data_IF_199884343119
#
_entry.id   IF_199884343119
#
_cell.length_a   1.000
_cell.length_b   1.000
_cell.length_c   1.000
_cell.angle_alpha   90.00
_cell.angle_beta   90.00
_cell.angle_gamma   90.00
#
_symmetry.space_group_name_H-M   'P 1'
#
loop_
_entity.id
_entity.type
_entity.pdbx_description
1 polymer ?
#
# COMPACT_ATOMS: atom_id res chain seq x y z
N UNK A 1 -15.79 -35.67 40.02
CA UNK A 1 -16.46 -36.13 38.54
C UNK A 1 -15.61 -35.98 37.03
N UNK A 2 -15.21 -36.71 36.76
CA UNK A 2 -14.56 -36.15 35.71
C UNK A 2 -15.15 -36.28 34.22
N UNK A 3 -15.47 -35.49 33.63
CA UNK A 3 -16.30 -35.52 32.49
C UNK A 3 -15.28 -35.85 30.87
N UNK A 4 -15.25 -36.87 30.34
CA UNK A 4 -15.13 -37.65 29.26
C UNK A 4 -15.21 -36.53 28.09
N UNK A 5 -14.42 -36.78 27.01
CA UNK A 5 -14.48 -35.99 25.97
C UNK A 5 -16.06 -36.93 25.01
N UNK A 6 -16.89 -36.24 24.59
CA UNK A 6 -18.08 -36.47 23.46
C UNK A 6 -17.77 -36.85 22.43
N UNK A 7 -16.56 -36.59 22.22
CA UNK A 7 -15.77 -36.95 20.33
C UNK A 7 -15.31 -38.44 20.66
N UNK A 8 -14.55 -38.63 21.32
CA UNK A 8 -13.34 -39.85 21.54
C UNK A 8 -13.25 -40.89 22.51
N UNK A 9 -14.24 -40.20 23.69
CA UNK A 9 -14.44 -41.03 24.91
C UNK A 9 -13.66 -41.01 25.82
N UNK A 10 -12.31 -41.52 25.31
CA UNK A 10 -11.24 -41.97 26.24
C UNK A 10 -10.34 -40.88 27.00
N UNK A 11 -10.03 -40.03 26.28
CA UNK A 11 -10.02 -38.87 27.18
C UNK A 11 -10.78 -37.71 28.09
N UNK A 12 -10.03 -36.86 29.25
CA UNK A 12 -10.63 -35.94 30.16
C UNK A 12 -10.80 -34.87 28.91
N UNK A 13 -12.59 -34.11 28.97
CA UNK A 13 -12.79 -33.29 28.68
C UNK A 13 -12.54 -31.74 29.21
N UNK A 14 -11.65 -31.46 28.46
CA UNK A 14 -10.87 -29.87 28.90
C UNK A 14 -11.94 -28.81 28.30
N UNK A 15 -12.13 -28.72 27.42
CA UNK A 15 -12.59 -27.48 26.08
C UNK A 15 -14.21 -28.03 25.93
N UNK A 16 -15.14 -26.33 25.82
CA UNK A 16 -15.95 -26.66 25.23
C UNK A 16 -16.12 -26.50 23.90
N UNK A 17 -16.89 -27.27 22.95
CA UNK A 17 -16.86 -26.54 21.59
C UNK A 17 -18.08 -24.99 21.58
N UNK A 18 -17.76 -24.09 21.04
CA UNK A 18 -18.46 -22.90 20.99
C UNK A 18 -20.06 -22.90 20.54
N UNK A 19 -19.86 -23.78 19.40
CA UNK A 19 -21.00 -24.02 18.19
C UNK A 19 -21.87 -24.96 18.57
N UNK A 20 -21.64 -26.54 19.22
CA UNK A 20 -22.41 -27.53 19.14
C UNK A 20 -22.46 -27.38 20.78
N UNK A 21 -21.78 -27.10 21.81
CA UNK A 21 -21.65 -27.01 23.09
C UNK A 21 -21.18 -28.40 23.91
N UNK A 22 -20.64 -29.09 23.17
CA UNK A 22 -20.23 -30.51 23.61
C UNK A 22 -19.07 -29.91 23.90
N UNK A 23 -18.50 -31.24 24.96
CA UNK A 23 -17.79 -31.54 26.14
C UNK A 23 -16.18 -31.80 25.17
N UNK A 24 -14.94 -31.07 24.71
CA UNK A 24 -14.17 -32.08 24.05
C UNK A 24 -12.60 -31.92 24.87
N UNK A 25 -11.83 -32.47 24.35
CA UNK A 25 -10.29 -32.75 24.78
C UNK A 25 -9.48 -31.92 23.63
N UNK A 26 -8.22 -31.88 24.44
CA UNK A 26 -7.46 -31.06 23.46
C UNK A 26 -6.91 -31.22 22.53
N UNK A 27 -7.34 -32.69 21.95
CA UNK A 27 -6.63 -33.25 20.51
C UNK A 27 -7.92 -33.06 19.54
N UNK A 28 -9.03 -32.46 20.39
CA UNK A 28 -10.37 -32.60 19.06
C UNK A 28 -10.56 -31.23 19.18
N UNK A 29 -10.44 -30.48 19.78
CA UNK A 29 -10.75 -29.07 19.68
C UNK A 29 -9.74 -28.36 18.59
N UNK A 30 -9.99 -27.12 17.89
CA UNK A 30 -9.44 -26.77 16.64
C UNK A 30 -8.70 -25.39 17.53
N UNK A 31 -7.69 -25.48 17.75
CA UNK A 31 -7.31 -24.06 18.73
C UNK A 31 -7.71 -22.67 18.47
N UNK A 32 -7.31 -22.56 16.82
CA UNK A 32 -7.84 -21.71 16.35
C UNK A 32 -9.11 -21.01 16.03
N UNK A 33 -10.10 -21.96 16.02
CA UNK A 33 -11.18 -21.36 16.04
C UNK A 33 -12.37 -21.52 17.32
N UNK A 34 -11.28 -22.39 18.74
CA UNK A 34 -12.23 -23.26 19.79
C UNK A 34 -13.80 -23.99 19.18
N UNK A 35 -13.68 -24.64 18.28
CA UNK A 35 -14.63 -25.46 17.81
C UNK A 35 -13.94 -27.31 17.53
N UNK A 36 -14.65 -28.07 17.90
CA UNK A 36 -14.62 -29.40 17.47
C UNK A 36 -14.22 -29.73 16.22
N UNK A 37 -13.75 -30.86 16.00
CA UNK A 37 -13.22 -31.42 14.61
C UNK A 37 -14.25 -31.53 13.51
N UNK A 38 -15.43 -31.90 14.60
CA UNK A 38 -17.11 -31.99 13.73
C UNK A 38 -17.54 -30.76 13.03
N UNK A 39 -17.84 -29.73 14.19
CA UNK A 39 -17.76 -28.39 13.27
C UNK A 39 -17.37 -27.66 12.63
N UNK A 40 -16.01 -27.68 12.97
CA UNK A 40 -14.64 -27.12 11.98
C UNK A 40 -15.06 -27.69 10.43
N UNK A 41 -15.27 -28.78 10.31
CA UNK A 41 -15.41 -29.75 8.68
C UNK A 41 -15.98 -29.07 8.26
N UNK A 42 -17.51 -29.01 8.93
CA UNK A 42 -18.60 -28.29 8.22
C UNK A 42 -18.51 -26.70 7.96
N UNK A 43 -17.21 -25.83 8.58
CA UNK A 43 -17.12 -24.29 8.53
C UNK A 43 -15.84 -24.35 7.12
N UNK A 44 -15.04 -25.43 7.19
CA UNK A 44 -13.92 -25.41 5.99
C UNK A 44 -14.69 -25.38 4.76
N UNK A 45 -15.91 -25.92 4.06
CA UNK A 45 -17.07 -25.48 3.29
C UNK A 45 -17.59 -24.47 3.39
N UNK A 46 -17.63 -23.70 4.14
CA UNK A 46 -17.72 -22.15 4.27
C UNK A 46 -16.63 -21.39 4.82
N UNK A 47 -15.48 -21.47 3.74
CA UNK A 47 -13.73 -20.95 4.42
C UNK A 47 -14.61 -19.58 3.87
N UNK A 48 -15.10 -18.60 4.38
CA UNK A 48 -14.98 -16.90 3.95
C UNK A 48 -14.29 -16.63 2.83
N UNK A 49 -15.62 -16.61 1.90
CA UNK A 49 -15.30 -15.28 0.69
C UNK A 49 -13.94 -14.17 1.40
N UNK A 50 -13.09 -14.12 0.77
CA UNK A 50 -12.05 -13.14 1.25
C UNK A 50 -12.73 -11.91 1.43
N UNK A 51 -12.88 -11.12 2.75
CA UNK A 51 -13.49 -9.90 2.75
C UNK A 51 -13.41 -9.17 1.42
N UNK A 52 -13.88 -8.93 0.73
CA UNK A 52 -13.95 -7.29 -0.63
C UNK A 52 -13.05 -7.20 -1.08
N UNK A 53 -12.85 -8.64 -2.44
CA UNK A 53 -12.65 -8.33 -3.33
C UNK A 53 -12.72 -7.02 -4.06
N UNK A 54 -11.64 -5.64 -3.52
CA UNK A 54 -11.25 -4.67 -4.03
C UNK A 54 -10.25 -5.41 -4.72
N UNK A 55 -10.85 -5.18 -6.17
CA UNK A 55 -9.92 -5.61 -7.66
C UNK A 55 -9.13 -4.38 -7.38
N UNK A 56 -7.63 -4.68 -6.47
CA UNK A 56 -6.20 -3.55 -7.08
C UNK A 56 -6.27 -2.99 -8.46
N UNK A 57 -7.07 -3.52 -9.68
CA UNK A 57 -7.01 -2.72 -10.56
C UNK A 57 -7.29 -1.41 -10.94
N UNK A 58 -8.03 -0.85 -10.03
CA UNK A 58 -8.27 0.42 -9.59
C UNK A 58 -7.49 1.58 -9.12
N UNK A 59 -6.62 1.19 -8.05
CA UNK A 59 -6.09 2.33 -7.27
C UNK A 59 -4.77 2.16 -8.00
N UNK A 60 -4.05 1.10 -8.75
CA UNK A 60 -2.89 0.77 -9.58
C UNK A 60 -3.66 1.46 -11.03
N UNK A 61 -4.52 1.75 -11.73
CA UNK A 61 -4.97 2.32 -13.08
C UNK A 61 -4.57 4.02 -12.68
N UNK A 62 -5.33 4.45 -11.44
CA UNK A 62 -5.25 5.59 -11.25
C UNK A 62 -3.93 6.06 -10.83
N UNK A 63 -3.21 5.09 -9.92
CA UNK A 63 -1.60 5.18 -10.21
C UNK A 63 -0.78 5.46 -11.32
N UNK A 64 -0.91 4.97 -11.92
CA UNK A 64 -0.71 4.68 -13.57
C UNK A 64 -0.87 5.87 -13.96
N UNK A 65 -2.06 6.33 -13.99
CA UNK A 65 -3.01 7.59 -14.74
C UNK A 65 -2.40 9.34 -14.48
N UNK A 66 -2.06 9.19 -13.33
CA UNK A 66 -1.26 10.20 -12.48
C UNK A 66 -0.14 10.72 -13.11
N UNK A 67 0.84 8.98 -12.40
CA UNK A 67 2.29 9.08 -12.87
C UNK A 67 2.21 9.58 -14.70
N UNK A 68 1.55 9.05 -15.36
CA UNK A 68 1.32 9.85 -16.91
C UNK A 68 1.07 11.27 -16.84
N UNK A 69 -0.16 11.63 -15.99
CA UNK A 69 -0.51 13.46 -16.14
C UNK A 69 0.74 14.04 -15.57
N UNK A 70 1.68 13.78 -14.73
CA UNK A 70 2.55 14.25 -13.82
C UNK A 70 3.76 14.09 -15.23
N UNK A 71 3.90 13.29 -15.59
CA UNK A 71 5.12 12.91 -17.41
C UNK A 71 4.55 14.38 -17.95
N UNK A 72 3.45 14.19 -19.01
CA UNK A 72 2.70 14.93 -19.62
C UNK A 72 2.72 16.64 -19.14
N UNK A 73 2.74 16.80 -17.85
CA UNK A 73 2.76 18.09 -17.40
C UNK A 73 4.37 18.78 -17.51
N UNK A 74 5.42 17.68 -17.24
CA UNK A 74 6.62 17.89 -17.22
C UNK A 74 7.36 18.05 -18.39
N UNK A 75 6.91 17.40 -19.62
CA UNK A 75 7.12 17.89 -21.03
C UNK A 75 6.87 18.92 -20.89
N UNK A 76 5.48 18.96 -21.32
CA UNK A 76 5.13 20.39 -21.29
C UNK A 76 5.52 21.86 -20.80
N UNK A 77 6.35 21.72 -19.54
CA UNK A 77 7.08 22.52 -18.81
C UNK A 77 8.43 22.83 -19.39
N UNK A 78 8.80 21.83 -20.17
CA UNK A 78 9.94 21.36 -20.39
C UNK A 78 10.26 22.11 -22.12
N UNK A 79 9.20 21.79 -22.98
CA UNK A 79 9.00 22.01 -24.25
C UNK A 79 8.84 23.61 -24.00
N UNK A 80 8.12 24.47 -23.27
CA UNK A 80 7.80 25.83 -22.95
C UNK A 80 8.92 26.50 -23.05
N UNK A 81 10.18 26.24 -22.30
CA UNK A 81 11.34 26.55 -22.02
C UNK A 81 12.47 26.53 -23.48
N UNK A 82 12.17 25.60 -23.82
CA UNK A 82 12.69 25.40 -25.01
C UNK A 82 12.28 26.29 -26.27
N UNK A 83 11.05 26.74 -26.59
CA UNK A 83 10.32 27.06 -27.39
C UNK A 83 10.09 28.98 -26.74
N UNK A 84 10.04 29.22 -25.42
CA UNK A 84 10.14 30.16 -25.04
C UNK A 84 11.63 31.31 -24.96
N UNK A 85 11.85 32.32 -25.25
CA UNK A 85 13.03 33.55 -25.62
C UNK A 85 12.92 34.00 -24.51
N UNK A 86 12.40 33.62 -23.50
CA UNK A 86 12.52 34.05 -21.98
C UNK A 86 13.52 33.38 -21.10
N UNK A 87 14.64 33.53 -20.70
CA UNK A 87 15.34 32.69 -19.75
C UNK A 87 14.51 32.45 -18.38
N UNK A 88 14.57 31.60 -18.32
CA UNK A 88 13.22 31.06 -17.15
C UNK A 88 14.58 31.69 -16.19
N UNK A 89 13.67 32.64 -15.20
CA UNK A 89 14.16 33.14 -13.95
C UNK A 89 13.39 32.11 -12.63
N UNK A 90 13.65 30.83 -13.01
CA UNK A 90 13.36 29.98 -12.09
C UNK A 90 13.80 30.97 -10.46
N UNK A 91 12.89 31.68 -10.31
CA UNK A 91 13.02 32.64 -8.96
C UNK A 91 11.75 33.56 -8.95
N UNK A 92 11.18 33.29 -7.63
CA UNK A 92 9.82 34.02 -7.34
C UNK A 92 9.88 34.74 -6.19
N UNK A 93 9.53 35.46 -6.07
CA UNK A 93 9.98 36.58 -4.86
C UNK A 93 8.01 36.34 -3.71
N UNK A 94 8.58 35.82 -2.85
CA UNK A 94 7.42 35.92 -1.82
C UNK A 94 7.12 37.05 -0.83
N UNK A 95 6.80 37.93 -0.76
CA UNK A 95 6.65 39.24 0.10
C UNK A 95 5.20 39.48 1.09
N UNK A 96 5.37 39.02 2.32
CA UNK A 96 4.94 38.93 3.34
C UNK A 96 5.44 39.80 4.50
N UNK A 97 4.50 41.15 4.72
CA UNK A 97 4.23 41.82 5.32
C UNK A 97 4.83 41.70 6.96
N UNK A 98 5.57 42.10 7.78
CA UNK A 98 6.63 43.27 7.69
C UNK A 98 8.10 42.27 7.65
N UNK A 99 8.48 41.13 6.79
CA UNK A 99 9.59 40.61 6.76
C UNK A 99 10.77 41.34 5.40
N UNK A 100 11.57 40.75 5.37
CA UNK A 100 12.26 41.11 4.16
C UNK A 100 11.79 40.32 2.92
N UNK A 101 11.87 40.86 1.56
CA UNK A 101 11.32 39.85 0.92
C UNK A 101 12.06 38.15 0.69
N UNK A 102 11.65 37.06 0.46
CA UNK A 102 12.32 36.22 0.18
C UNK A 102 12.51 35.64 -1.01
N UNK A 103 13.77 35.76 -1.51
CA UNK A 103 14.03 35.49 -3.05
C UNK A 103 14.54 34.39 -3.39
N UNK A 104 13.67 33.36 -4.00
CA UNK A 104 14.23 32.12 -4.49
C UNK A 104 14.27 32.55 -6.38
N UNK A 105 15.42 31.87 -6.38
CA UNK A 105 15.72 32.27 -7.74
C UNK A 105 17.21 31.60 -8.53
N UNK A 106 17.36 30.27 -8.67
CA UNK A 106 18.57 30.58 -9.45
C UNK A 106 18.84 29.71 -10.70
N UNK A 107 18.95 30.81 -11.68
CA UNK A 107 18.69 30.49 -13.04
C UNK A 107 19.59 29.22 -13.30
N UNK A 108 18.74 28.96 -14.98
CA UNK A 108 19.12 27.22 -15.50
C UNK A 108 20.86 27.30 -15.89
N UNK A 109 21.18 28.47 -15.80
CA UNK A 109 22.73 29.15 -16.41
C UNK A 109 23.69 28.11 -15.37
N UNK A 110 23.14 27.96 -13.99
CA UNK A 110 23.84 27.24 -13.02
C UNK A 110 23.68 25.56 -13.11
N UNK A 111 24.93 25.15 -13.46
CA UNK A 111 25.52 23.71 -13.74
C UNK A 111 25.30 22.57 -12.59
N UNK A 112 25.20 23.27 -10.94
CA UNK A 112 24.35 22.90 -10.21
C UNK A 112 22.80 22.36 -9.96
N UNK A 113 22.37 23.04 -10.73
CA UNK A 113 20.55 22.73 -10.50
C UNK A 113 20.52 22.04 -11.98
N UNK A 114 21.58 21.82 -13.22
CA UNK A 114 21.21 20.81 -13.81
C UNK A 114 21.28 19.80 -13.61
N UNK A 115 22.17 19.67 -12.69
CA UNK A 115 22.99 18.20 -11.86
C UNK A 115 21.55 18.02 -11.04
N UNK A 116 21.23 18.75 -9.56
CA UNK A 116 19.81 18.36 -9.18
C UNK A 116 19.11 18.33 -9.67
N UNK A 117 18.45 18.63 -11.11
CA UNK A 117 17.49 18.23 -11.39
C UNK A 117 17.10 16.78 -12.34
N UNK A 118 18.84 16.20 -12.66
CA UNK A 118 18.94 15.14 -13.64
C UNK A 118 19.11 14.36 -12.55
N UNK A 119 19.62 14.58 -11.47
CA UNK A 119 19.84 13.82 -10.14
C UNK A 119 18.21 12.74 -9.58
N UNK A 120 17.59 14.28 -9.31
CA UNK A 120 16.09 13.93 -8.81
C UNK A 120 15.05 13.33 -9.75
N UNK A 121 15.56 13.19 -11.38
CA UNK A 121 14.69 12.70 -12.45
C UNK A 121 14.91 11.08 -12.34
N UNK A 122 16.65 10.62 -12.15
CA UNK A 122 16.70 9.18 -12.32
C UNK A 122 16.42 8.75 -11.00
N UNK A 123 15.97 9.83 -9.52
CA UNK A 123 15.93 8.93 -8.39
C UNK A 123 14.55 8.43 -8.48
N UNK A 124 13.69 9.19 -9.28
CA UNK A 124 12.05 9.15 -9.49
C UNK A 124 11.62 7.63 -10.58
N UNK A 125 12.28 7.59 -11.65
CA UNK A 125 12.74 6.68 -12.60
C UNK A 125 12.65 5.45 -11.82
N UNK A 126 13.99 5.66 -11.21
CA UNK A 126 13.90 4.13 -10.10
C UNK A 126 12.95 3.44 -9.04
N UNK A 127 12.60 4.86 -8.86
CA UNK A 127 11.54 4.40 -7.28
C UNK A 127 10.20 3.79 -8.52
N UNK A 128 9.80 4.56 -9.39
CA UNK A 128 8.87 4.00 -10.68
C UNK A 128 9.09 2.38 -10.59
N UNK A 129 10.52 2.60 -11.42
CA UNK A 129 10.74 0.97 -11.93
C UNK A 129 10.75 0.49 -10.31
N UNK A 130 11.23 0.60 -9.13
CA UNK A 130 11.15 -0.55 -7.97
C UNK A 130 10.05 -0.58 -7.62
N UNK A 131 9.04 0.14 -7.56
CA UNK A 131 7.41 0.28 -7.19
C UNK A 131 6.51 -0.73 -8.01
N UNK A 132 7.29 -0.75 -9.73
CA UNK A 132 6.80 -1.63 -10.57
C UNK A 132 6.86 -3.11 -9.94
N UNK A 133 8.35 -3.25 -9.84
CA UNK A 133 9.14 -4.30 -9.46
C UNK A 133 7.94 -4.94 -7.90
N UNK A 134 8.06 -4.07 -7.23
CA UNK A 134 7.86 -4.68 -6.17
C UNK A 134 5.95 -5.31 -5.80
N UNK A 135 5.21 -4.31 -6.84
CA UNK A 135 3.81 -4.47 -7.20
C UNK A 135 3.29 -5.45 -8.42
N UNK A 136 4.55 -6.08 -8.56
CA UNK A 136 4.14 -6.93 -9.62
C UNK A 136 3.44 -8.48 -9.25
N UNK A 137 2.07 -7.61 -9.53
CA UNK A 137 0.79 -8.83 -9.73
C UNK A 137 1.20 -10.29 -10.64
#
# INVERSE_FOLDING_TARGET
MVFLCEICGERKAVYVCQKCGRRVCENCIDPLTLTCKNCSQTYQAKAYPSPLGFTFDLPTKLLILGIILTFVGFSLAFLSTFLGAGIPSAGGFVWIFPFPPIIFGSGFNNPLAWLTFTVLAFILVFLVLALIKTFKI
#
